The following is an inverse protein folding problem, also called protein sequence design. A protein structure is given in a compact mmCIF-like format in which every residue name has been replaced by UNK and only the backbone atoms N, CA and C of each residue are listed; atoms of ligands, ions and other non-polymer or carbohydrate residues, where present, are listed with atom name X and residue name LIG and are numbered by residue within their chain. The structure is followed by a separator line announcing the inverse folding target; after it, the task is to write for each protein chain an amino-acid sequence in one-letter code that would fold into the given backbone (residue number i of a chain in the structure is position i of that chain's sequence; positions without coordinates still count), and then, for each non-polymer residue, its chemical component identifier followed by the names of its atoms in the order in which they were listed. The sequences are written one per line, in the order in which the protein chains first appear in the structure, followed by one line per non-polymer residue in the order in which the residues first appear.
data_IF_589355601372
#
_entry.id   IF_589355601372
#
_cell.length_a   1.000
_cell.length_b   1.000
_cell.length_c   1.000
_cell.angle_alpha   90.00
_cell.angle_beta   90.00
_cell.angle_gamma   90.00
#
_symmetry.space_group_name_H-M   'P 1'
#
loop_
_entity.id
_entity.type
_entity.pdbx_description
1 polymer ?
#
# COMPACT_ATOMS: atom_id res chain seq x y z
N UNK A 1 36.21 38.32 14.72
CA UNK A 1 34.97 37.88 14.92
C UNK A 1 33.93 37.72 14.49
N UNK A 2 33.41 36.62 14.18
CA UNK A 2 32.46 36.15 13.55
C UNK A 2 31.50 35.17 14.28
N UNK A 3 30.57 35.84 14.67
CA UNK A 3 29.27 35.41 15.41
C UNK A 3 28.54 33.87 14.85
N UNK A 4 28.77 32.54 15.53
CA UNK A 4 27.85 31.60 14.66
C UNK A 4 26.04 31.73 14.98
N UNK A 5 25.80 31.39 13.51
CA UNK A 5 24.24 31.60 13.40
C UNK A 5 23.70 30.47 14.51
N UNK A 6 22.80 30.36 14.62
CA UNK A 6 22.01 28.83 15.23
C UNK A 6 21.34 28.47 14.42
N UNK A 7 21.76 27.06 14.20
CA UNK A 7 20.61 26.05 13.88
C UNK A 7 19.39 25.96 14.11
N UNK A 8 18.40 26.45 13.80
CA UNK A 8 16.89 26.09 13.82
C UNK A 8 16.57 24.60 13.67
N UNK A 9 16.53 23.72 14.13
CA UNK A 9 16.11 22.28 14.03
C UNK A 9 14.84 22.56 13.76
N UNK A 10 14.73 21.97 12.84
CA UNK A 10 12.86 21.83 12.53
C UNK A 10 12.77 20.42 12.86
N UNK A 11 12.28 20.46 13.90
CA UNK A 11 11.10 19.23 14.57
C UNK A 11 9.85 18.74 13.72
N UNK A 12 10.03 17.66 12.94
CA UNK A 12 8.74 17.20 12.26
C UNK A 12 7.95 16.56 13.44
N UNK A 13 7.26 17.90 13.78
CA UNK A 13 6.01 16.95 14.26
C UNK A 13 5.30 15.99 13.91
N UNK A 14 5.53 14.78 13.50
CA UNK A 14 4.31 13.26 13.27
C UNK A 14 3.25 14.07 13.72
N UNK A 15 1.91 14.68 13.45
CA UNK A 15 0.37 14.17 13.86
C UNK A 15 0.11 13.14 14.01
N UNK A 16 0.61 11.95 15.14
CA UNK A 16 -0.59 11.33 15.59
C UNK A 16 -1.69 11.54 15.76
N UNK A 17 -2.33 11.27 14.65
CA UNK A 17 -4.33 11.36 14.93
C UNK A 17 -4.24 10.46 16.40
N UNK A 18 -4.38 11.60 17.17
CA UNK A 18 -5.11 11.05 18.35
C UNK A 18 -6.18 11.04 18.18
N UNK A 19 -6.98 9.52 18.06
CA UNK A 19 -8.16 9.39 18.21
C UNK A 19 -8.77 10.13 19.22
N UNK A 20 -9.64 10.49 19.59
CA UNK A 20 -9.97 11.02 20.96
C UNK A 20 -10.76 9.59 21.80
N UNK A 21 -9.58 9.13 22.51
CA UNK A 21 -10.34 8.66 23.53
C UNK A 21 -11.29 8.56 23.59
N UNK A 22 -12.67 7.93 23.58
CA UNK A 22 -13.55 8.28 23.87
C UNK A 22 -13.36 7.98 25.36
N UNK A 23 -13.30 8.59 26.77
CA UNK A 23 -13.35 8.28 27.87
C UNK A 23 -14.15 8.02 28.48
N UNK A 24 -14.61 6.55 28.71
CA UNK A 24 -15.41 5.58 28.78
C UNK A 24 -14.49 5.14 29.85
N UNK A 25 -14.31 4.80 31.11
CA UNK A 25 -13.36 4.17 31.86
C UNK A 25 -13.15 2.78 30.89
N UNK A 26 -11.86 2.39 31.23
CA UNK A 26 -11.34 1.07 30.58
C UNK A 26 -12.06 0.63 31.84
N UNK A 27 -12.77 -0.34 31.86
CA UNK A 27 -13.48 -1.36 32.70
C UNK A 27 -12.65 -2.70 32.14
N UNK A 28 -12.08 -3.01 31.14
CA UNK A 28 -11.54 -4.28 31.26
C UNK A 28 -10.16 -4.26 30.62
N UNK A 29 -9.34 -4.83 31.89
CA UNK A 29 -8.00 -4.68 32.01
C UNK A 29 -7.49 -5.20 30.32
N UNK A 30 -7.63 -6.58 29.95
CA UNK A 30 -7.46 -7.37 29.10
C UNK A 30 -7.37 -6.56 27.70
N UNK A 31 -8.58 -5.76 27.17
CA UNK A 31 -9.10 -4.87 26.23
C UNK A 31 -7.93 -3.97 26.33
N UNK A 32 -7.70 -3.15 27.42
CA UNK A 32 -6.69 -2.26 27.22
C UNK A 32 -5.62 -2.95 27.28
N UNK A 33 -4.79 -3.73 27.68
CA UNK A 33 -3.55 -4.52 27.03
C UNK A 33 -3.69 -5.13 25.67
N UNK A 34 -4.77 -5.21 25.12
CA UNK A 34 -5.01 -5.70 23.56
C UNK A 34 -4.43 -4.58 22.99
N UNK A 35 -5.04 -2.97 23.62
CA UNK A 35 -5.03 -1.75 22.28
C UNK A 35 -3.47 -1.04 23.21
N UNK A 36 -2.97 -1.30 24.72
CA UNK A 36 -1.85 -1.42 24.56
C UNK A 36 -0.38 -1.55 23.64
N UNK A 37 -0.84 -3.09 23.47
CA UNK A 37 0.42 -3.82 22.54
C UNK A 37 0.14 -3.10 20.64
N UNK A 38 -1.37 -3.19 20.41
CA UNK A 38 -1.40 -2.81 19.36
C UNK A 38 -0.96 -0.70 18.86
N UNK A 39 -0.91 -0.06 19.72
CA UNK A 39 -0.38 1.14 19.95
C UNK A 39 1.02 0.98 20.11
N UNK A 40 1.72 0.06 20.11
CA UNK A 40 3.12 -0.73 20.12
C UNK A 40 3.51 -0.99 18.93
N UNK A 41 2.53 -1.33 18.31
CA UNK A 41 2.64 -1.80 16.62
C UNK A 41 3.31 -3.85 17.06
N UNK A 42 2.77 -3.82 18.20
CA UNK A 42 2.64 -5.55 18.83
C UNK A 42 1.31 -6.25 18.05
N UNK A 43 0.71 -6.05 16.66
CA UNK A 43 -0.11 -6.42 16.37
C UNK A 43 -0.02 -8.42 16.82
N UNK A 44 0.08 -8.71 16.80
CA UNK A 44 0.75 -10.43 17.02
C UNK A 44 -0.36 -10.33 18.38
N UNK A 45 0.43 -10.01 19.63
CA UNK A 45 0.32 -9.75 20.58
C UNK A 45 -0.98 -9.16 21.25
N UNK A 46 -1.70 -8.31 20.58
CA UNK A 46 -2.73 -7.35 20.19
C UNK A 46 -3.73 -8.76 20.29
N UNK A 47 -3.93 -8.75 18.89
CA UNK A 47 -4.89 -10.06 18.31
C UNK A 47 -4.92 -11.25 19.05
N UNK A 48 -3.85 -11.98 19.79
CA UNK A 48 -3.65 -12.92 20.87
C UNK A 48 -4.81 -12.55 22.23
N UNK A 49 -4.66 -11.49 22.24
CA UNK A 49 -5.03 -10.60 23.72
C UNK A 49 -6.94 -10.96 23.25
N UNK A 50 -7.12 -9.95 21.82
CA UNK A 50 -8.52 -10.10 21.69
C UNK A 50 -9.20 -11.40 21.47
N UNK A 51 -8.41 -12.22 20.73
CA UNK A 51 -8.76 -13.81 20.17
C UNK A 51 -9.25 -14.37 21.81
N UNK A 52 -8.39 -14.46 22.65
CA UNK A 52 -8.74 -14.97 24.41
C UNK A 52 -9.95 -14.39 24.61
N UNK A 53 -10.39 -13.56 25.03
CA UNK A 53 -11.11 -12.52 25.17
C UNK A 53 -12.86 -12.41 24.89
N UNK A 54 -12.57 -12.83 22.92
CA UNK A 54 -13.86 -13.15 22.16
C UNK A 54 -14.26 -14.56 22.40
N UNK A 55 -13.07 -15.09 22.48
CA UNK A 55 -13.58 -16.95 22.63
C UNK A 55 -13.97 -16.88 24.37
N UNK A 56 -13.69 -16.42 25.25
CA UNK A 56 -14.07 -16.27 26.96
C UNK A 56 -15.44 -16.07 26.57
N UNK A 57 -15.68 -14.80 25.96
CA UNK A 57 -16.87 -14.34 26.35
C UNK A 57 -18.00 -15.21 25.61
N UNK A 58 -17.82 -16.05 24.33
CA UNK A 58 -18.59 -17.07 23.88
C UNK A 58 -18.88 -18.09 24.81
N UNK A 59 -18.00 -18.29 25.50
CA UNK A 59 -18.19 -19.69 26.51
C UNK A 59 -18.87 -19.57 27.64
N UNK A 60 -19.39 -18.07 27.90
CA UNK A 60 -20.00 -17.77 29.77
C UNK A 60 -21.17 -18.02 29.18
N UNK A 61 -22.40 -18.85 30.68
CA UNK A 61 -23.45 -18.91 30.70
C UNK A 61 -24.32 -17.68 30.78
N UNK A 62 -23.42 -16.39 31.52
CA UNK A 62 -24.01 -15.06 31.75
C UNK A 62 -23.38 -14.60 31.16
N UNK A 63 -23.33 -13.57 30.08
CA UNK A 63 -22.41 -13.27 29.13
C UNK A 63 -22.47 -11.13 29.91
N UNK A 64 -23.85 -10.84 30.47
CA UNK A 64 -23.83 -9.73 31.28
C UNK A 64 -23.31 -9.57 32.48
N UNK A 65 -22.42 -10.36 32.75
CA UNK A 65 -21.56 -10.61 33.96
C UNK A 65 -20.29 -10.67 33.77
N UNK A 66 -19.95 -10.23 32.26
CA UNK A 66 -18.46 -10.07 31.86
C UNK A 66 -18.49 -9.08 32.09
N UNK A 67 -17.21 -8.36 31.81
CA UNK A 67 -16.70 -6.97 31.39
C UNK A 67 -16.53 -7.05 29.73
N UNK A 68 -16.37 -7.37 29.45
CA UNK A 68 -16.34 -7.60 27.70
C UNK A 68 -17.56 -7.37 27.10
N UNK A 69 -18.50 -7.82 27.67
CA UNK A 69 -20.13 -7.68 27.25
C UNK A 69 -20.38 -6.37 26.97
N UNK A 70 -19.58 -5.22 27.29
CA UNK A 70 -19.31 -3.98 27.06
C UNK A 70 -18.93 -3.64 25.58
N UNK A 71 -18.15 -4.32 25.37
CA UNK A 71 -17.07 -4.36 24.35
C UNK A 71 -17.10 -5.36 23.35
N UNK A 72 -18.09 -5.96 23.16
CA UNK A 72 -18.53 -7.25 22.43
C UNK A 72 -17.78 -6.94 20.55
N UNK A 73 -18.81 -5.73 20.21
CA UNK A 73 -18.66 -5.59 19.20
C UNK A 73 -17.61 -4.58 18.79
N UNK A 74 -17.31 -3.96 19.65
CA UNK A 74 -15.63 -3.30 19.54
C UNK A 74 -14.55 -4.21 19.70
N UNK A 75 -14.16 -5.56 20.11
CA UNK A 75 -13.45 -6.38 20.47
C UNK A 75 -13.62 -7.04 19.34
N UNK A 76 -14.64 -7.68 18.53
CA UNK A 76 -14.39 -8.31 17.39
C UNK A 76 -14.07 -7.36 16.22
N UNK A 77 -14.14 -6.47 15.84
CA UNK A 77 -13.99 -4.99 14.92
C UNK A 77 -12.43 -4.49 15.20
N UNK A 78 -12.03 -4.71 16.26
CA UNK A 78 -10.95 -3.94 16.79
C UNK A 78 -10.21 -5.51 16.18
N UNK A 79 -10.32 -6.58 16.25
CA UNK A 79 -9.80 -7.88 16.05
C UNK A 79 -9.47 -7.79 14.42
N UNK A 80 -11.11 -7.36 13.66
CA UNK A 80 -10.41 -7.54 12.09
C UNK A 80 -9.67 -6.52 11.71
N UNK A 81 -9.84 -5.35 12.55
CA UNK A 81 -8.82 -4.19 11.99
C UNK A 81 -7.54 -4.57 11.87
N UNK A 82 -6.84 -5.18 13.83
CA UNK A 82 -5.81 -5.28 13.71
C UNK A 82 -4.95 -6.55 12.64
N UNK A 83 -5.79 -7.39 12.27
CA UNK A 83 -5.88 -8.60 11.62
C UNK A 83 -5.76 -8.21 10.10
N UNK A 84 -6.57 -7.10 9.60
CA UNK A 84 -6.06 -6.02 8.80
C UNK A 84 -4.90 -5.55 8.18
N UNK A 85 -4.66 -5.05 9.15
CA UNK A 85 -3.44 -4.11 9.78
C UNK A 85 -2.19 -5.11 9.86
N UNK A 86 -2.18 -6.22 10.15
CA UNK A 86 -1.17 -7.45 10.45
C UNK A 86 -1.39 -7.89 8.57
N UNK A 87 -2.16 -7.48 8.07
CA UNK A 87 -2.38 -8.28 6.95
C UNK A 87 -2.95 -10.25 6.76
N UNK A 88 -3.41 -10.29 8.01
CA UNK A 88 -3.96 -11.73 8.04
C UNK A 88 -5.63 -11.54 7.49
N UNK A 89 -5.64 -11.27 5.95
CA UNK A 89 -7.01 -10.83 5.54
C UNK A 89 -8.24 -12.41 5.84
N UNK A 90 -7.89 -13.58 5.72
CA UNK A 90 -9.10 -14.48 5.78
C UNK A 90 -9.57 -14.29 7.61
N UNK A 91 -8.32 -13.82 8.23
CA UNK A 91 -9.07 -13.77 9.58
C UNK A 91 -9.70 -12.33 9.68
N UNK A 92 -9.22 -11.28 9.53
CA UNK A 92 -10.46 -10.20 9.15
C UNK A 92 -11.44 -10.73 8.64
N UNK A 93 -11.34 -10.94 7.58
CA UNK A 93 -12.68 -11.22 7.29
C UNK A 93 -13.84 -12.00 7.92
N UNK A 94 -13.40 -12.89 8.86
CA UNK A 94 -14.73 -13.71 9.89
C UNK A 94 -14.44 -12.81 10.78
N UNK A 95 -13.94 -12.20 11.29
CA UNK A 95 -14.01 -11.62 12.71
C UNK A 95 -15.06 -10.04 12.00
N UNK A 96 -14.79 -9.09 10.89
CA UNK A 96 -15.57 -8.41 10.19
C UNK A 96 -17.14 -9.02 9.93
N UNK A 97 -17.03 -9.96 9.15
CA UNK A 97 -18.31 -11.21 9.27
C UNK A 97 -19.14 -11.17 10.51
N UNK A 98 -18.94 -11.62 11.72
CA UNK A 98 -19.26 -12.29 12.80
C UNK A 98 -19.70 -10.81 13.25
N UNK A 99 -19.31 -9.30 13.21
CA UNK A 99 -20.10 -7.97 13.37
C UNK A 99 -21.10 -8.30 12.10
N UNK A 100 -21.17 -8.26 11.37
CA UNK A 100 -22.25 -8.34 10.03
C UNK A 100 -23.50 -8.84 10.82
N UNK A 101 -23.50 -10.09 11.11
CA UNK A 101 -24.17 -11.20 11.42
C UNK A 101 -24.52 -10.70 13.30
N UNK A 102 -23.92 -10.38 13.79
CA UNK A 102 -24.42 -9.60 15.24
C UNK A 102 -25.70 -8.22 14.90
N UNK A 103 -26.23 -7.89 16.13
CA UNK A 103 -27.14 -7.30 16.62
C UNK A 103 -26.51 -5.90 16.89
N UNK A 104 -25.82 -4.83 16.06
CA UNK A 104 -24.81 -4.03 16.09
C UNK A 104 -25.69 -3.24 15.24
N UNK A 105 -25.22 -1.31 15.74
CA UNK A 105 -25.57 -0.23 14.93
C UNK A 105 -25.61 -0.11 13.81
N UNK A 106 -26.72 0.50 12.63
CA UNK A 106 -26.23 0.38 11.45
C UNK A 106 -24.89 1.11 11.01
N UNK A 107 -24.22 2.08 11.86
CA UNK A 107 -23.35 2.51 11.65
C UNK A 107 -21.84 1.34 11.35
N UNK A 108 -22.25 0.83 12.61
CA UNK A 108 -21.41 -0.26 12.75
C UNK A 108 -21.31 -0.95 11.71
N UNK A 109 -22.48 -1.67 11.58
CA UNK A 109 -22.84 -2.43 10.38
C UNK A 109 -21.81 -2.12 9.05
N UNK A 110 -22.19 -0.65 8.87
CA UNK A 110 -21.88 -0.34 7.67
C UNK A 110 -20.75 -0.25 7.09
N UNK A 111 -20.00 0.06 8.57
CA UNK A 111 -18.36 0.59 8.14
C UNK A 111 -17.52 -1.22 8.18
N UNK A 112 -17.93 -2.20 8.98
CA UNK A 112 -17.93 -3.11 8.51
C UNK A 112 -18.30 -3.81 7.37
N UNK A 113 -18.84 -3.86 6.86
CA UNK A 113 -19.42 -3.83 5.52
C UNK A 113 -18.34 -3.77 4.31
N UNK A 114 -17.88 -1.88 4.89
CA UNK A 114 -16.79 -1.39 4.04
C UNK A 114 -15.59 -2.16 3.71
N UNK A 115 -15.48 -2.47 5.19
CA UNK A 115 -13.76 -3.30 5.14
C UNK A 115 -13.88 -4.38 4.62
N UNK A 116 -14.95 -5.41 5.26
CA UNK A 116 -15.09 -6.38 4.11
C UNK A 116 -14.59 -6.48 2.59
N UNK A 117 -15.70 -5.64 1.75
CA UNK A 117 -15.59 -4.96 0.68
C UNK A 117 -14.07 -5.11 0.55
N UNK A 118 -13.09 -3.94 0.95
CA UNK A 118 -11.94 -3.79 0.96
C UNK A 118 -11.13 -5.11 0.97
N UNK A 119 -11.49 -5.61 2.09
CA UNK A 119 -10.48 -7.22 2.19
C UNK A 119 -10.77 -8.05 0.70
N UNK A 120 -12.12 -8.05 0.87
CA UNK A 120 -12.04 -8.27 -0.77
C UNK A 120 -11.83 -8.10 -2.19
N UNK A 121 -11.61 -7.20 -1.98
CA UNK A 121 -11.18 -5.61 -3.35
C UNK A 121 -9.49 -6.43 -3.56
N UNK A 122 -8.69 -6.04 -2.22
CA UNK A 122 -7.44 -6.26 -2.02
C UNK A 122 -6.94 -7.93 -2.90
N UNK A 123 -7.89 -8.91 -2.34
CA UNK A 123 -7.54 -10.15 -2.49
C UNK A 123 -8.03 -10.46 -4.47
N UNK A 124 -8.74 -9.67 -4.86
CA UNK A 124 -9.18 -9.11 -6.12
C UNK A 124 -10.00 -10.47 -6.21
N UNK A 125 -11.02 -10.67 -4.96
CA UNK A 125 -12.36 -11.43 -5.03
C UNK A 125 -13.23 -10.40 -5.42
N UNK A 126 -14.04 -9.71 -6.26
CA UNK A 126 -14.35 -8.52 -6.69
C UNK A 126 -15.42 -8.96 -6.62
N UNK A 127 -16.62 -9.87 -7.10
CA UNK A 127 -17.80 -10.02 -6.83
C UNK A 127 -18.06 -10.48 -5.01
N UNK A 128 -17.52 -10.95 -4.29
CA UNK A 128 -17.43 -10.87 -3.32
C UNK A 128 -17.56 -9.25 -2.36
N UNK A 129 -16.45 -8.71 -3.30
CA UNK A 129 -16.56 -7.26 -2.64
C UNK A 129 -17.50 -6.12 -3.28
N UNK A 130 -18.35 -6.68 -4.46
CA UNK A 130 -19.28 -5.74 -4.43
C UNK A 130 -20.41 -6.50 -3.65
N UNK A 131 -21.23 -7.88 -3.50
CA UNK A 131 -21.57 -8.36 -2.37
C UNK A 131 -21.84 -7.45 -0.81
N UNK A 132 -20.39 -7.25 -0.62
CA UNK A 132 -20.45 -6.36 0.47
C UNK A 132 -20.32 -5.31 0.58
N UNK A 133 -20.29 -4.66 -0.83
CA UNK A 133 -20.57 -3.22 -0.89
C UNK A 133 -22.13 -3.02 -0.87
N UNK A 134 -22.90 -3.86 -1.08
CA UNK A 134 -24.77 -4.01 -1.23
C UNK A 134 -24.88 -4.40 -0.15
N UNK A 135 -24.35 -5.02 0.73
CA UNK A 135 -24.75 -4.90 2.54
C UNK A 135 -24.98 -3.09 3.20
N UNK A 136 -24.78 -2.85 2.38
CA UNK A 136 -24.28 -0.92 3.00
C UNK A 136 -25.73 0.12 2.95
N UNK A 137 -26.66 -0.15 3.78
CA UNK A 137 -27.68 0.79 3.69
C UNK A 137 -28.30 1.65 4.44
N UNK A 138 -28.77 2.68 4.78
CA UNK A 138 -29.17 3.82 5.19
C UNK A 138 -27.85 4.62 5.56
N UNK A 139 -27.61 5.08 6.79
CA UNK A 139 -26.45 6.33 7.18
C UNK A 139 -25.10 5.51 7.20
N UNK A 140 -24.45 6.13 6.54
CA UNK A 140 -22.85 6.11 6.44
C UNK A 140 -22.56 6.97 7.40
N UNK A 141 -21.25 6.71 7.59
CA UNK A 141 -20.67 7.26 8.81
C UNK A 141 -19.89 8.42 7.61
N UNK A 142 -19.98 9.75 8.27
CA UNK A 142 -18.97 11.08 7.37
C UNK A 142 -17.73 10.87 7.25
N UNK A 143 -16.87 10.04 7.99
CA UNK A 143 -15.51 9.75 7.94
C UNK A 143 -15.25 8.82 6.96
N UNK A 144 -16.16 7.61 6.37
CA UNK A 144 -15.56 6.67 5.47
C UNK A 144 -16.39 6.65 4.11
N UNK A 145 -17.79 7.69 4.26
CA UNK A 145 -18.58 7.93 2.77
C UNK A 145 -17.97 7.49 1.51
N UNK A 146 -16.93 9.18 1.30
CA UNK A 146 -16.30 9.08 0.34
C UNK A 146 -15.24 7.81 0.11
N UNK A 147 -15.21 7.75 0.98
CA UNK A 147 -14.31 5.75 0.80
C UNK A 147 -14.89 4.93 0.23
N UNK A 148 -15.97 4.93 1.00
CA UNK A 148 -17.26 3.73 0.28
C UNK A 148 -17.46 3.87 -1.07
N UNK A 149 -17.55 5.26 -2.09
CA UNK A 149 -18.20 5.05 -3.48
C UNK A 149 -16.90 5.65 -4.14
N UNK A 150 -15.52 5.62 -3.41
CA UNK A 150 -14.45 5.51 -4.16
C UNK A 150 -13.74 3.56 -4.31
N UNK A 151 -14.33 2.88 -3.58
CA UNK A 151 -13.98 1.65 -3.39
C UNK A 151 -14.99 0.75 -4.45
N UNK A 152 -16.47 1.30 -4.03
CA UNK A 152 -17.35 1.17 -5.19
C UNK A 152 -17.09 1.12 -6.94
N UNK A 153 -16.76 2.66 -7.18
CA UNK A 153 -16.31 2.88 -8.44
C UNK A 153 -14.87 1.92 -8.89
N UNK A 154 -13.93 2.11 -8.00
CA UNK A 154 -12.99 0.86 -8.54
C UNK A 154 -13.45 -0.33 -8.53
N UNK A 155 -14.39 -1.63 -7.92
CA UNK A 155 -14.75 -2.55 -7.77
C UNK A 155 -15.75 -2.41 -9.16
N UNK A 156 -16.46 -1.83 -9.46
CA UNK A 156 -17.43 -1.52 -10.87
C UNK A 156 -16.17 -1.69 -12.16
N UNK A 157 -15.07 -0.90 -11.84
CA UNK A 157 -14.02 -0.32 -12.81
C UNK A 157 -13.52 -1.97 -13.41
N UNK A 158 -13.17 -2.30 -12.23
CA UNK A 158 -12.71 -3.77 -12.40
C UNK A 158 -13.38 -5.14 -12.82
N UNK A 159 -14.86 -4.83 -12.47
CA UNK A 159 -15.82 -5.99 -13.09
C UNK A 159 -16.14 -5.30 -14.50
N UNK A 160 -15.39 -4.79 -14.97
CA UNK A 160 -15.77 -4.25 -16.24
C UNK A 160 -17.11 -3.47 -16.12
N UNK A 161 -17.82 -3.09 -15.34
CA UNK A 161 -18.79 -2.15 -15.12
C UNK A 161 -18.33 -0.34 -15.13
N UNK A 162 -18.03 0.36 -16.45
CA UNK A 162 -17.64 1.66 -16.31
C UNK A 162 -18.44 2.50 -15.74
N UNK A 163 -19.67 2.59 -16.59
CA UNK A 163 -20.99 3.30 -16.82
C UNK A 163 -21.94 3.09 -15.50
N UNK A 164 -21.57 2.69 -14.77
CA UNK A 164 -21.95 2.41 -12.81
C UNK A 164 -20.71 3.33 -12.38
N UNK A 165 -19.60 3.06 -12.63
CA UNK A 165 -18.43 4.16 -11.89
C UNK A 165 -18.46 5.09 -12.12
N UNK A 166 -18.87 5.76 -13.57
CA UNK A 166 -18.94 7.25 -13.71
C UNK A 166 -19.86 7.81 -12.68
N UNK A 167 -21.74 6.98 -12.92
CA UNK A 167 -22.53 7.55 -11.95
C UNK A 167 -22.10 7.57 -10.12
N UNK A 168 -20.97 6.84 -10.28
CA UNK A 168 -20.59 7.02 -8.66
C UNK A 168 -19.70 8.31 -8.41
N UNK A 169 -18.91 8.38 -9.38
CA UNK A 169 -17.66 8.72 -9.43
C UNK A 169 -18.35 10.72 -10.12
N UNK A 170 -19.16 11.21 -10.64
CA UNK A 170 -20.50 12.23 -10.92
C UNK A 170 -20.97 12.81 -9.67
N UNK A 171 -20.94 11.81 -8.55
CA UNK A 171 -21.34 12.31 -7.19
C UNK A 171 -20.80 13.04 -6.61
N UNK A 172 -21.71 14.44 -6.22
CA UNK A 172 -20.34 15.72 -4.93
C UNK A 172 -19.71 14.73 -3.86
N UNK A 173 -18.67 14.79 -3.68
CA UNK A 173 -17.83 14.52 -2.47
C UNK A 173 -18.11 15.83 -1.11
N UNK A 174 -17.69 14.91 -0.29
CA UNK A 174 -17.75 16.10 0.88
C UNK A 174 -15.88 16.75 1.10
N UNK A 175 -15.11 16.42 0.75
CA UNK A 175 -13.76 16.65 1.15
C UNK A 175 -12.74 16.77 -0.34
N UNK A 176 -12.50 18.28 -0.54
CA UNK A 176 -11.84 19.10 -1.69
C UNK A 176 -10.59 18.01 -2.17
N UNK A 177 -9.81 17.61 -0.78
CA UNK A 177 -8.80 17.16 -1.04
C UNK A 177 -8.87 16.19 -2.10
N UNK A 178 -9.92 15.15 -2.43
CA UNK A 178 -10.46 13.98 -3.06
C UNK A 178 -10.55 15.09 -4.74
N UNK A 179 -10.27 15.71 -5.25
CA UNK A 179 -10.84 16.25 -5.95
C UNK A 179 -9.81 15.39 -7.65
N UNK A 180 -8.85 15.54 -7.26
CA UNK A 180 -7.76 14.97 -8.04
C UNK A 180 -7.73 13.34 -8.16
N UNK A 181 -8.48 13.06 -7.71
CA UNK A 181 -8.12 11.38 -7.13
C UNK A 181 -9.72 11.22 -8.01
N UNK A 182 -10.73 12.08 -7.54
CA UNK A 182 -11.86 11.88 -7.74
C UNK A 182 -11.62 12.37 -9.67
N UNK A 183 -11.39 13.29 -10.13
CA UNK A 183 -11.20 13.44 -11.67
C UNK A 183 -10.44 12.51 -12.69
N UNK A 184 -9.07 11.77 -11.84
CA UNK A 184 -8.19 10.92 -12.56
C UNK A 184 -9.13 10.06 -12.55
N UNK A 185 -10.25 9.11 -11.60
CA UNK A 185 -10.91 7.85 -11.68
C UNK A 185 -11.95 8.25 -12.45
N UNK A 186 -12.70 9.24 -12.40
CA UNK A 186 -13.23 9.30 -13.51
C UNK A 186 -13.33 9.55 -14.66
N UNK A 187 -12.07 10.26 -15.06
CA UNK A 187 -11.03 9.81 -16.51
C UNK A 187 -11.21 8.58 -16.97
N UNK A 188 -11.00 7.88 -16.13
CA UNK A 188 -10.33 6.67 -16.42
C UNK A 188 -11.86 5.72 -16.58
N UNK A 189 -12.79 5.71 -15.49
CA UNK A 189 -13.96 5.01 -15.99
C UNK A 189 -15.10 5.78 -17.14
N UNK A 190 -14.47 6.74 -17.83
CA UNK A 190 -15.03 7.04 -19.14
C UNK A 190 -14.44 6.64 -20.21
N UNK A 191 -13.04 6.59 -20.14
CA UNK A 191 -12.10 5.90 -20.82
C UNK A 191 -12.65 4.31 -21.45
N UNK A 192 -12.93 3.76 -20.20
CA UNK A 192 -13.28 2.31 -20.22
C UNK A 192 -14.72 2.31 -20.68
N UNK A 193 -15.32 3.08 -20.35
CA UNK A 193 -17.14 3.61 -20.80
C UNK A 193 -17.70 3.78 -22.47
N UNK A 194 -15.73 4.43 -23.60
CA UNK A 194 -15.76 4.75 -24.63
C UNK A 194 -16.00 6.15 -24.59
N UNK A 195 -16.11 6.82 -23.38
CA UNK A 195 -16.86 8.94 -23.24
C UNK A 195 -15.01 9.01 -23.53
N UNK A 196 -14.41 9.22 -24.80
CA UNK A 196 -13.30 9.74 -24.82
C UNK A 196 -12.77 11.24 -24.85
N UNK A 197 -13.66 12.37 -25.19
CA UNK A 197 -13.49 13.32 -25.05
C UNK A 197 -13.91 13.91 -23.61
N UNK A 198 -15.00 13.43 -23.27
CA UNK A 198 -14.94 13.59 -21.77
C UNK A 198 -13.85 12.65 -20.42
N UNK A 199 -13.34 12.22 -20.95
CA UNK A 199 -12.12 11.45 -20.16
C UNK A 199 -11.03 12.59 -20.42
N UNK A 200 -10.72 12.87 -21.68
CA UNK A 200 -9.52 13.88 -21.26
C UNK A 200 -9.74 15.19 -20.64
N UNK A 201 -11.08 15.87 -20.87
CA UNK A 201 -11.45 17.50 -20.07
C UNK A 201 -11.21 16.75 -18.41
N UNK A 202 -11.88 15.55 -17.90
CA UNK A 202 -11.44 15.07 -16.50
C UNK A 202 -9.72 14.71 -16.36
N UNK A 203 -9.17 14.23 -17.27
CA UNK A 203 -7.75 13.86 -16.66
C UNK A 203 -6.73 15.27 -17.17
N UNK A 204 -7.41 16.25 -17.93
CA UNK A 204 -6.64 17.50 -17.60
C UNK A 204 -7.24 18.41 -16.93
N UNK A 205 -8.24 18.26 -15.76
CA UNK A 205 -8.89 19.08 -15.00
C UNK A 205 -7.79 18.33 -13.85
N UNK A 206 -7.76 16.87 -13.82
CA UNK A 206 -6.62 16.11 -12.83
C UNK A 206 -5.00 17.04 -12.45
N UNK A 207 -4.58 16.83 -13.86
CA UNK A 207 -3.27 17.14 -14.15
C UNK A 207 -3.06 18.66 -13.97
N UNK A 208 -4.25 19.68 -13.55
CA UNK A 208 -3.95 20.75 -13.37
C UNK A 208 -4.14 21.38 -11.90
N UNK A 209 -5.12 20.71 -11.16
CA UNK A 209 -5.50 20.78 -9.48
C UNK A 209 -4.08 21.31 -9.34
N UNK A 210 -4.25 21.91 -7.91
CA UNK A 210 -3.30 22.59 -7.07
C UNK A 210 -2.87 21.03 -6.37
N UNK A 211 -1.75 20.75 -5.73
CA UNK A 211 -1.42 19.36 -5.36
C UNK A 211 -1.00 19.81 -4.35
N UNK A 212 -0.95 19.95 -2.60
CA UNK A 212 0.10 20.17 -1.26
C UNK A 212 0.66 18.72 -1.16
N UNK A 213 0.30 17.98 -1.45
CA UNK A 213 1.17 16.48 -0.59
C UNK A 213 1.65 15.86 -1.97
N UNK A 214 2.70 14.86 -1.66
CA UNK A 214 3.73 13.70 -2.17
C UNK A 214 2.08 12.90 -3.63
N UNK A 215 1.13 12.76 -2.32
CA UNK A 215 0.02 11.42 -3.34
C UNK A 215 -1.25 12.51 -4.66
N UNK A 216 -0.97 13.46 -4.15
CA UNK A 216 -1.91 14.57 -5.02
C UNK A 216 -0.85 14.98 -6.12
N UNK A 217 0.49 15.07 -5.97
CA UNK A 217 1.49 15.07 -6.94
C UNK A 217 1.47 14.29 -7.81
N UNK A 218 1.64 12.65 -7.50
CA UNK A 218 1.34 11.80 -8.26
C UNK A 218 0.40 11.72 -8.72
N UNK A 219 -0.72 11.86 -8.56
CA UNK A 219 -2.22 12.18 -9.03
C UNK A 219 -2.34 12.79 -10.55
N UNK A 220 -1.56 14.10 -10.04
CA UNK A 220 -1.20 15.03 -10.82
C UNK A 220 -0.48 14.52 -12.49
N UNK A 221 0.71 14.19 -11.82
CA UNK A 221 1.42 13.72 -12.97
C UNK A 221 0.89 12.04 -13.80
N UNK A 222 0.88 11.57 -12.99
CA UNK A 222 -0.23 10.07 -13.75
C UNK A 222 -1.18 10.78 -14.70
N UNK A 223 -2.29 11.77 -14.56
CA UNK A 223 -3.05 12.45 -14.95
C UNK A 223 -2.20 12.82 -16.63
N UNK A 224 -1.67 14.19 -16.09
CA UNK A 224 -1.23 14.30 -17.37
C UNK A 224 -0.30 13.32 -18.20
N UNK A 225 0.43 12.46 -17.44
CA UNK A 225 1.26 11.15 -18.51
C UNK A 225 -0.53 10.45 -19.35
N UNK A 226 -1.44 10.08 -18.78
CA UNK A 226 -2.04 9.36 -19.13
C UNK A 226 -3.18 10.27 -20.66
N UNK A 227 -3.35 11.60 -20.35
CA UNK A 227 -3.73 12.63 -20.70
C UNK A 227 -2.78 12.40 -22.51
N UNK A 228 -1.83 12.65 -22.00
CA UNK A 228 -0.48 12.85 -23.11
C UNK A 228 -0.24 11.78 -24.22
N UNK A 229 -0.59 10.34 -23.50
CA UNK A 229 -0.61 9.43 -24.27
C UNK A 229 -2.05 9.12 -25.11
N UNK A 230 -2.91 9.42 -24.09
CA UNK A 230 -4.22 9.05 -25.27
C UNK A 230 -4.06 10.79 -26.41
N UNK A 231 -3.91 11.68 -26.13
CA UNK A 231 -3.64 12.60 -27.35
C UNK A 231 -2.30 12.37 -28.48
N UNK A 232 -1.42 11.73 -27.54
CA UNK A 232 -0.28 11.08 -28.71
C UNK A 232 -0.94 9.50 -29.54
N UNK A 233 -1.96 9.20 -29.15
CA UNK A 233 -2.50 7.95 -29.63
C UNK A 233 -3.59 8.65 -30.99
N UNK A 234 -4.06 9.75 -30.37
CA UNK A 234 -5.37 10.26 -31.41
C UNK A 234 -4.45 11.04 -32.77
N UNK A 235 -2.85 11.43 -32.64
CA UNK A 235 -2.23 12.12 -33.21
C UNK A 235 -2.21 13.42 -33.15
N UNK A 236 -2.79 13.88 -31.97
CA UNK A 236 -2.91 15.46 -31.70
C UNK A 236 -1.11 16.03 -30.41
N UNK A 237 0.02 15.48 -31.73
CA UNK A 237 1.14 15.74 -30.76
C UNK A 237 1.81 16.67 -30.00
N UNK A 238 1.29 18.28 -30.59
CA UNK A 238 1.76 19.23 -29.99
C UNK A 238 1.00 19.16 -28.60
N UNK A 239 -0.27 18.60 -28.21
CA UNK A 239 -1.27 19.07 -27.05
C UNK A 239 -0.87 17.33 -26.20
N UNK A 240 -0.09 16.57 -26.91
CA UNK A 240 0.38 15.90 -26.37
C UNK A 240 1.38 16.26 -25.45
N UNK A 241 2.24 16.78 -26.35
CA UNK A 241 3.78 17.33 -25.73
C UNK A 241 3.21 18.39 -24.27
N UNK A 242 2.66 18.96 -24.60
CA UNK A 242 1.96 20.18 -23.81
C UNK A 242 1.37 19.43 -22.48
N UNK A 243 1.23 18.53 -22.30
CA UNK A 243 0.30 17.54 -21.04
C UNK A 243 1.85 16.92 -20.57
N UNK A 244 2.21 16.45 -21.33
CA UNK A 244 3.61 15.61 -20.88
C UNK A 244 4.79 16.42 -20.06
N UNK A 245 4.88 17.43 -20.56
CA UNK A 245 5.51 18.70 -20.14
C UNK A 245 5.17 19.24 -18.74
N UNK A 246 4.12 18.93 -18.07
CA UNK A 246 3.37 19.17 -16.89
C UNK A 246 3.99 18.03 -15.98
N UNK A 247 4.16 17.03 -16.53
CA UNK A 247 4.96 16.19 -15.32
C UNK A 247 6.36 16.50 -14.55
N UNK A 248 6.24 16.36 -13.22
CA UNK A 248 7.19 16.46 -12.91
C UNK A 248 8.76 15.99 -13.28
N UNK A 249 9.68 16.23 -12.95
CA UNK A 249 11.05 15.79 -13.91
C UNK A 249 11.54 14.80 -12.56
N UNK A 250 11.37 14.85 -10.96
CA UNK A 250 11.84 13.97 -9.85
C UNK A 250 10.72 13.32 -9.56
N UNK A 251 9.60 13.37 -10.61
CA UNK A 251 8.53 12.28 -10.06
C UNK A 251 8.34 10.66 -10.80
N UNK A 252 7.66 9.56 -10.38
CA UNK A 252 7.64 8.59 -10.49
C UNK A 252 7.30 8.23 -12.38
N UNK A 253 6.73 9.37 -12.33
CA UNK A 253 6.28 9.40 -14.11
C UNK A 253 6.95 10.05 -15.11
N UNK A 254 8.12 10.59 -14.90
CA UNK A 254 9.05 11.19 -15.64
C UNK A 254 8.87 10.37 -16.51
N UNK A 255 10.03 9.40 -16.28
CA UNK A 255 10.68 8.84 -17.36
C UNK A 255 10.18 8.43 -18.72
N UNK A 256 8.84 8.01 -18.39
CA UNK A 256 7.66 7.82 -19.03
C UNK A 256 7.21 8.90 -19.96
N UNK A 257 7.26 9.74 -19.14
CA UNK A 257 6.61 10.99 -19.77
C UNK A 257 7.59 11.68 -20.69
N UNK A 258 9.10 11.82 -20.63
CA UNK A 258 9.99 12.58 -21.63
C UNK A 258 10.00 11.09 -22.29
N UNK A 259 10.38 10.29 -22.76
CA UNK A 259 10.36 9.43 -23.53
C UNK A 259 9.27 9.59 -24.88
N UNK A 260 7.93 9.65 -23.93
CA UNK A 260 6.82 9.79 -24.89
C UNK A 260 6.82 11.10 -25.27
N UNK A 261 7.43 12.45 -24.50
CA UNK A 261 7.35 13.96 -25.24
C UNK A 261 8.65 13.94 -26.25
N UNK A 262 9.11 13.07 -26.23
CA UNK A 262 10.28 13.15 -27.26
C UNK A 262 9.60 12.03 -28.58
N UNK A 263 9.15 11.21 -28.37
CA UNK A 263 7.87 10.21 -29.44
C UNK A 263 7.51 11.41 -30.08
N UNK A 264 6.50 12.19 -29.30
CA UNK A 264 5.28 12.62 -29.96
C UNK A 264 6.32 14.12 -30.91
N UNK A 265 7.46 14.83 -30.86
CA UNK A 265 8.18 15.32 -31.54
C UNK A 265 8.43 14.65 -32.76
N UNK A 266 9.42 13.21 -32.47
CA UNK A 266 9.64 12.44 -33.45
C UNK A 266 8.98 11.90 -34.46
N UNK A 267 7.53 11.71 -33.91
CA UNK A 267 6.11 11.54 -34.92
C UNK A 267 5.98 12.43 -35.93
N UNK A 268 6.35 14.04 -35.26
CA UNK A 268 5.80 14.97 -36.11
C UNK A 268 7.19 15.89 -36.67
N UNK A 269 8.32 14.41 -36.96
CA UNK A 269 9.42 14.95 -37.64
C UNK A 269 10.38 16.11 -37.15
N UNK A 270 9.76 16.33 -35.97
CA UNK A 270 10.78 17.81 -34.85
C UNK A 270 11.76 16.82 -34.46
N UNK A 271 13.13 16.33 -35.27
CA UNK A 271 13.76 15.25 -34.45
C UNK A 271 15.14 16.37 -33.36
N UNK A 272 15.09 17.75 -33.71
CA UNK A 272 15.94 18.42 -32.93
C UNK A 272 15.09 18.78 -31.57
N UNK A 273 14.03 18.33 -31.38
CA UNK A 273 13.18 18.62 -30.62
C UNK A 273 12.49 17.64 -29.88
N UNK A 274 12.33 16.69 -30.46
CA UNK A 274 13.01 15.23 -29.80
C UNK A 274 13.96 14.96 -29.13
N UNK A 275 15.03 15.47 -29.24
CA UNK A 275 16.52 15.23 -28.79
C UNK A 275 16.58 15.95 -27.21
N UNK A 276 16.03 16.78 -26.77
CA UNK A 276 15.74 17.69 -25.74
C UNK A 276 15.26 16.47 -24.64
N UNK A 277 13.85 16.15 -24.60
CA UNK A 277 13.54 14.74 -23.83
C UNK A 277 14.47 13.89 -23.36
N UNK A 278 14.70 13.51 -24.47
CA UNK A 278 15.37 11.73 -24.66
C UNK A 278 16.77 12.12 -24.25
N UNK A 279 17.44 13.33 -24.54
CA UNK A 279 18.93 13.41 -24.01
C UNK A 279 19.00 13.84 -22.22
N UNK A 280 18.01 14.47 -21.64
CA UNK A 280 17.54 13.97 -20.14
C UNK A 280 17.42 12.55 -20.04
N UNK A 281 16.65 11.85 -20.19
CA UNK A 281 16.40 10.41 -20.43
C UNK A 281 17.63 9.72 -20.65
N UNK A 282 18.55 9.72 -21.31
CA UNK A 282 19.76 8.96 -21.46
C UNK A 282 21.04 9.27 -19.78
N UNK A 283 21.09 10.20 -19.32
CA UNK A 283 21.72 10.37 -18.32
C UNK A 283 20.82 9.79 -17.30
N UNK A 284 19.86 9.11 -17.54
CA UNK A 284 19.20 8.62 -15.92
C UNK A 284 19.66 7.27 -15.71
N UNK A 285 18.97 6.44 -14.88
CA UNK A 285 19.41 5.02 -14.45
C UNK A 285 19.02 4.06 -15.61
N UNK A 286 19.76 2.99 -16.16
CA UNK A 286 19.94 2.24 -17.40
C UNK A 286 18.91 1.17 -17.54
N UNK A 287 18.44 0.76 -16.24
CA UNK A 287 17.81 -0.50 -16.13
C UNK A 287 16.38 -0.17 -16.32
N UNK A 288 16.15 1.20 -16.26
CA UNK A 288 14.95 1.69 -16.60
C UNK A 288 14.45 1.46 -18.37
N UNK A 289 13.18 0.77 -18.70
CA UNK A 289 13.22 0.59 -19.75
C UNK A 289 12.90 1.73 -20.90
N UNK A 290 12.57 2.99 -20.14
CA UNK A 290 12.18 4.17 -21.05
C UNK A 290 13.37 4.87 -21.08
N UNK A 291 14.41 4.53 -20.42
CA UNK A 291 15.82 5.10 -20.46
C UNK A 291 16.61 4.33 -21.76
N UNK A 292 16.24 3.03 -21.35
CA UNK A 292 17.23 2.29 -22.85
C UNK A 292 16.45 2.17 -24.21
N UNK A 293 15.16 2.87 -24.23
CA UNK A 293 14.50 3.15 -25.47
C UNK A 293 14.84 4.28 -25.64
N UNK A 294 15.10 5.34 -25.26
CA UNK A 294 16.06 6.81 -25.47
C UNK A 294 17.17 6.39 -26.06
N UNK A 295 18.10 5.78 -25.95
CA UNK A 295 19.46 4.98 -25.54
C UNK A 295 19.31 4.81 -27.33
N UNK A 296 18.29 4.30 -27.58
CA UNK A 296 18.12 4.25 -28.77
C UNK A 296 17.02 5.18 -29.91
N UNK A 297 16.74 5.77 -29.59
CA UNK A 297 15.59 6.77 -30.24
C UNK A 297 16.76 7.75 -30.55
N UNK A 298 17.60 8.63 -29.51
CA UNK A 298 18.83 9.58 -29.52
C UNK A 298 19.43 9.04 -30.90
N UNK A 299 20.19 8.05 -31.31
CA UNK A 299 21.11 7.77 -32.47
C UNK A 299 20.03 7.58 -33.33
N UNK A 300 18.88 7.40 -33.50
CA UNK A 300 18.38 7.71 -34.44
C UNK A 300 17.86 8.80 -35.02
N UNK A 301 17.30 9.63 -34.18
CA UNK A 301 17.31 11.28 -34.16
C UNK A 301 18.18 11.93 -34.86
N UNK A 302 19.87 11.57 -34.30
CA UNK A 302 20.62 12.39 -35.46
C UNK A 302 20.83 11.53 -36.38
N UNK A 303 20.34 10.42 -36.96
CA UNK A 303 20.75 10.29 -38.18
C UNK A 303 19.44 10.40 -39.27
N UNK A 304 18.33 10.72 -38.14
CA UNK A 304 17.33 11.34 -39.10
C UNK A 304 17.60 12.93 -39.54
N UNK A 305 18.87 13.77 -38.48
CA UNK A 305 19.03 14.76 -39.10
C UNK A 305 19.93 14.84 -39.97
N UNK A 306 20.85 13.74 -40.69
CA UNK A 306 22.14 13.53 -41.25
C UNK A 306 22.95 13.35 -40.54
N UNK A 307 23.35 13.69 -39.34
CA UNK A 307 24.33 13.39 -38.22
C UNK A 307 24.64 12.19 -38.39
N UNK A 308 25.15 11.22 -39.43
CA UNK A 308 25.47 9.93 -39.01
C UNK A 308 26.86 9.37 -38.52
N UNK A 309 27.82 10.18 -38.21
CA UNK A 309 28.56 10.27 -37.73
C UNK A 309 28.74 10.07 -36.18
N UNK A 310 28.03 11.47 -35.63
CA UNK A 310 27.57 11.47 -34.44
C UNK A 310 26.35 9.82 -34.07
N UNK A 311 25.63 9.93 -34.68
CA UNK A 311 24.55 8.72 -35.07
C UNK A 311 25.19 7.21 -34.32
N UNK A 312 26.53 7.00 -34.89
CA UNK A 312 27.50 5.86 -35.49
C UNK A 312 28.10 5.40 -33.75
N UNK A 313 28.49 6.61 -33.27
CA UNK A 313 29.15 6.75 -32.21
C UNK A 313 28.48 6.35 -30.58
N UNK A 314 27.31 7.02 -30.60
CA UNK A 314 25.74 7.05 -29.45
C UNK A 314 25.58 5.53 -29.69
N UNK A 315 25.19 4.47 -30.81
CA UNK A 315 24.99 3.26 -30.92
C UNK A 315 26.18 2.53 -30.52
N UNK A 316 27.53 2.77 -30.65
CA UNK A 316 28.64 2.05 -30.15
C UNK A 316 28.55 1.92 -28.70
N UNK A 317 28.59 3.20 -27.82
CA UNK A 317 28.17 3.40 -26.58
C UNK A 317 26.54 2.93 -25.97
N UNK A 318 25.69 2.80 -26.90
CA UNK A 318 24.49 2.67 -26.52
C UNK A 318 25.03 0.46 -26.23
N UNK A 319 25.54 -0.04 -27.50
CA UNK A 319 25.89 -1.44 -27.61
C UNK A 319 26.94 -1.45 -26.31
N UNK A 320 27.60 -1.03 -26.14
CA UNK A 320 28.32 -1.10 -24.87
C UNK A 320 27.97 -1.46 -23.37
N UNK A 321 27.23 -0.66 -24.09
CA UNK A 321 26.07 -0.18 -22.23
C UNK A 321 24.99 -1.50 -21.86
N UNK A 322 24.37 -1.91 -22.76
CA UNK A 322 23.85 -3.32 -22.94
C UNK A 322 24.17 -4.43 -22.53
N UNK A 323 25.27 -4.65 -23.54
CA UNK A 323 26.77 -5.98 -22.92
C UNK A 323 26.65 -5.85 -21.20
N UNK A 324 27.14 -4.69 -21.06
CA UNK A 324 27.46 -4.71 -18.97
C UNK A 324 26.00 -4.89 -18.60
N UNK A 325 24.48 -4.58 -19.29
CA UNK A 325 23.24 -4.98 -18.74
C UNK A 325 22.99 -6.02 -18.91
N UNK A 326 23.46 -6.75 -19.89
CA UNK A 326 23.10 -8.16 -19.61
C UNK A 326 23.89 -8.76 -18.82
N UNK A 327 25.06 -8.74 -18.63
CA UNK A 327 26.10 -9.34 -17.42
C UNK A 327 25.46 -9.15 -16.31
N UNK A 328 24.57 -7.88 -15.56
CA UNK A 328 24.08 -7.50 -14.40
C UNK A 328 22.73 -8.42 -14.22
N UNK A 329 22.15 -8.58 -15.20
CA UNK A 329 21.30 -9.11 -14.95
C UNK A 329 20.91 -10.52 -15.26
N UNK A 330 22.17 -11.16 -15.61
CA UNK A 330 22.53 -12.69 -15.50
C UNK A 330 23.42 -13.01 -14.13
N UNK A 331 23.64 -11.77 -13.70
CA UNK A 331 23.84 -11.93 -11.96
C UNK A 331 22.97 -12.09 -11.08
N UNK A 332 21.93 -11.05 -11.54
CA UNK A 332 21.02 -10.70 -10.58
C UNK A 332 20.04 -11.98 -10.56
N UNK A 333 19.81 -12.80 -11.89
CA UNK A 333 19.05 -14.28 -11.58
C UNK A 333 19.65 -15.08 -11.11
N UNK A 334 21.37 -15.18 -10.75
CA UNK A 334 22.05 -16.01 -9.90
C UNK A 334 21.70 -15.75 -8.59
N UNK A 335 22.17 -14.35 -8.10
CA UNK A 335 22.15 -14.42 -6.96
C UNK A 335 20.23 -14.42 -6.36
N UNK A 336 18.97 -14.27 -7.57
CA UNK A 336 17.70 -14.56 -6.76
C UNK A 336 17.60 -16.05 -6.72
N UNK A 337 18.55 -17.00 -7.95
CA UNK A 337 18.31 -18.14 -7.43
C UNK A 337 19.01 -19.28 -6.03
N UNK A 338 19.77 -18.45 -5.53
CA UNK A 338 20.54 -18.67 -4.57
C UNK A 338 20.28 -18.23 -3.32
N UNK A 339 18.85 -17.12 -3.61
CA UNK A 339 18.34 -16.63 -2.63
C UNK A 339 19.22 -15.32 -1.78
N UNK A 340 20.09 -14.90 -2.60
CA UNK A 340 21.00 -13.98 -1.94
C UNK A 340 20.05 -12.61 -1.75
N UNK A 341 18.94 -12.20 -2.62
CA UNK A 341 18.17 -11.28 -2.32
C UNK A 341 17.47 -10.98 -1.48
N UNK A 342 16.73 -12.48 -0.80
CA UNK A 342 15.76 -12.31 0.33
C UNK A 342 16.22 -12.12 1.54
N UNK A 343 17.82 -13.04 1.28
CA UNK A 343 18.78 -12.72 2.70
C UNK A 343 19.03 -11.37 2.98
N UNK A 344 19.25 -10.55 1.79
CA UNK A 344 19.79 -9.10 1.94
C UNK A 344 18.51 -7.93 2.51
N UNK A 345 17.39 -8.62 1.76
CA UNK A 345 16.22 -7.88 2.18
C UNK A 345 15.97 -8.01 3.98
N UNK A 346 15.77 -9.44 4.24
CA UNK A 346 15.50 -9.39 5.89
C UNK A 346 16.68 -8.76 6.98
N UNK A 347 17.80 -8.76 6.21
CA UNK A 347 18.78 -8.19 6.79
C UNK A 347 18.74 -6.55 6.99
N UNK A 348 18.12 -6.32 5.90
CA UNK A 348 17.89 -4.40 5.94
C UNK A 348 16.62 -4.72 7.05
N UNK A 349 15.84 -5.31 7.13
CA UNK A 349 14.56 -4.84 8.10
C UNK A 349 15.64 -5.30 9.49
N UNK A 350 15.66 -6.39 9.99
CA UNK A 350 15.97 -6.67 10.96
C UNK A 350 17.02 -5.60 11.41
N UNK A 351 17.27 -4.44 10.95
CA UNK A 351 18.33 -3.27 11.47
C UNK A 351 17.48 -2.30 11.84
N UNK A 352 16.11 -2.21 11.28
CA UNK A 352 15.26 -1.26 11.28
C UNK A 352 13.75 -1.55 12.65
N UNK A 353 14.61 -0.97 14.14
CA UNK A 353 14.01 -1.12 15.00
C UNK A 353 12.14 -1.06 15.05
N UNK A 354 11.52 -1.78 15.69
CA UNK A 354 10.46 -1.17 15.94
C UNK A 354 8.78 -0.70 15.34
N UNK A 355 9.00 -0.29 14.14
CA UNK A 355 7.97 0.25 13.27
C UNK A 355 7.32 -0.61 12.42
N UNK A 356 6.75 -1.28 12.64
CA UNK A 356 5.73 -1.95 11.84
C UNK A 356 5.70 -1.51 10.00
N UNK A 357 5.68 -0.25 9.76
CA UNK A 357 5.94 -0.31 8.83
C UNK A 357 7.03 -0.04 7.84
N UNK A 358 6.99 -1.26 7.45
CA UNK A 358 8.20 -1.23 5.75
C UNK A 358 8.25 -0.20 5.23
N UNK A 359 9.26 0.59 5.50
CA UNK A 359 9.85 1.65 5.09
C UNK A 359 11.43 1.26 4.94
N UNK A 360 11.65 0.44 3.52
CA UNK A 360 12.92 0.28 3.36
C UNK A 360 14.16 1.92 3.26
N UNK A 361 14.36 1.96 4.37
CA UNK A 361 15.21 3.14 4.31
C UNK A 361 15.97 3.20 3.38
N UNK A 362 16.78 2.09 3.01
CA UNK A 362 17.79 1.55 2.19
C UNK A 362 17.64 0.61 1.08
N UNK A 363 17.66 0.65 -0.13
CA UNK A 363 17.61 -0.57 -0.92
C UNK A 363 18.53 -1.21 -0.82
N UNK A 364 18.61 -2.83 -0.61
CA UNK A 364 19.96 -4.12 -0.52
C UNK A 364 20.73 -3.39 -1.44
N UNK A 365 22.24 -3.28 -1.33
CA UNK A 365 23.09 -3.14 -2.70
C UNK A 365 23.14 -4.30 -3.04
N UNK A 366 22.25 -4.72 -3.67
CA UNK A 366 22.31 -6.10 -4.70
C UNK A 366 21.98 -5.99 -6.08
N UNK A 367 22.46 -6.28 -7.00
CA UNK A 367 22.38 -6.13 -8.18
C UNK A 367 20.89 -6.45 -8.98
N UNK A 368 19.96 -7.24 -8.31
CA UNK A 368 18.88 -6.88 -8.96
C UNK A 368 18.22 -6.26 -8.04
N UNK A 369 17.87 -5.59 -7.22
CA UNK A 369 17.53 -4.35 -6.99
C UNK A 369 16.91 -3.23 -7.84
N UNK A 370 17.80 -2.58 -8.69
CA UNK A 370 16.89 -2.02 -9.50
C UNK A 370 16.09 -2.57 -10.47
N UNK A 371 16.12 -3.84 -10.85
CA UNK A 371 14.96 -5.01 -11.57
C UNK A 371 14.10 -5.53 -10.85
N UNK A 372 13.84 -5.28 -9.84
CA UNK A 372 12.86 -5.71 -8.53
C UNK A 372 11.74 -4.55 -8.08
N UNK A 373 12.59 -3.30 -8.40
CA UNK A 373 12.07 -2.09 -7.53
C UNK A 373 10.41 -2.20 -7.79
N UNK A 374 9.76 -2.56 -8.97
CA UNK A 374 8.04 -2.64 -9.49
C UNK A 374 7.35 -3.66 -8.47
N UNK A 375 8.38 -4.89 -8.74
CA UNK A 375 8.10 -5.99 -8.15
C UNK A 375 7.96 -5.89 -6.52
N UNK A 376 9.11 -5.07 -6.20
CA UNK A 376 8.74 -4.94 -4.82
C UNK A 376 8.12 -4.14 -3.85
N UNK A 377 7.66 -2.80 -4.84
CA UNK A 377 6.37 -2.04 -4.53
C UNK A 377 4.73 -2.71 -4.77
N UNK A 378 4.70 -4.26 -5.48
CA UNK A 378 3.81 -4.50 -5.45
C UNK A 378 3.25 -4.89 -4.08
N UNK A 379 1.70 -4.45 -4.13
CA UNK A 379 0.97 -5.26 -2.83
C UNK A 379 1.20 -6.65 -2.76
N UNK A 380 0.97 -7.79 -3.60
CA UNK A 380 1.48 -9.03 -3.67
C UNK A 380 2.57 -9.12 -2.82
N UNK A 381 3.79 -8.40 -3.30
CA UNK A 381 5.36 -9.03 -2.53
C UNK A 381 5.54 -8.44 -1.46
N UNK A 382 4.78 -7.57 -1.49
CA UNK A 382 4.97 -6.84 0.24
C UNK A 382 4.12 -7.55 1.11
N UNK A 383 3.15 -8.12 1.12
CA UNK A 383 2.33 -9.07 1.73
C UNK A 383 3.10 -10.17 2.21
N UNK A 384 3.51 -10.95 0.94
CA UNK A 384 4.49 -12.21 0.72
C UNK A 384 5.72 -12.06 1.11
N UNK A 385 6.29 -10.67 1.41
CA UNK A 385 7.80 -10.84 2.11
C UNK A 385 6.97 -10.55 3.91
N UNK A 386 6.11 -9.93 4.06
CA UNK A 386 5.34 -10.00 5.53
C UNK A 386 5.17 -11.35 6.25
N UNK A 387 4.45 -12.21 5.54
CA UNK A 387 4.23 -13.14 5.33
C UNK A 387 5.09 -14.27 5.67
N UNK A 388 6.13 -14.15 4.98
CA UNK A 388 7.91 -15.01 5.38
C UNK A 388 8.13 -14.51 6.52
N UNK A 389 8.36 -13.10 6.89
CA UNK A 389 9.05 -12.75 7.99
C UNK A 389 8.47 -13.13 9.35
N UNK A 390 7.14 -13.03 9.27
CA UNK A 390 6.12 -13.68 10.81
C UNK A 390 6.48 -14.77 10.73
N UNK A 391 6.22 -15.38 9.80
CA UNK A 391 6.54 -17.33 9.89
C UNK A 391 8.12 -17.21 10.78
N UNK A 392 8.90 -16.87 10.34
CA UNK A 392 10.67 -16.65 10.78
C UNK A 392 10.55 -16.47 12.11
N UNK A 393 9.76 -15.03 12.91
CA UNK A 393 9.56 -14.75 14.00
C UNK A 393 9.00 -15.95 15.02
N UNK A 394 7.65 -16.14 14.35
CA UNK A 394 7.16 -17.36 14.70
C UNK A 394 7.65 -18.68 15.15
N UNK A 395 8.62 -19.21 14.35
CA UNK A 395 9.25 -20.14 14.23
C UNK A 395 10.41 -20.15 15.55
N UNK A 396 10.99 -19.02 15.07
CA UNK A 396 12.18 -18.73 16.48
C UNK A 396 11.45 -18.67 17.50
N UNK A 397 9.88 -18.20 17.90
CA UNK A 397 9.65 -17.94 19.33
C UNK A 397 9.07 -19.62 19.59
N UNK A 398 8.97 -19.78 18.71
CA UNK A 398 7.99 -21.34 18.79
C UNK A 398 9.93 -22.59 19.39
N UNK A 399 11.10 -22.55 18.89
CA UNK A 399 12.01 -22.83 18.88
C UNK A 399 12.82 -22.73 20.56
N UNK A 400 12.41 -21.11 21.10
CA UNK A 400 12.48 -20.49 22.35
C UNK A 400 11.61 -21.30 23.11
N UNK A 401 10.13 -21.57 23.11
CA UNK A 401 9.68 -21.85 23.80
C UNK A 401 9.73 -23.55 23.89
N UNK A 402 10.11 -24.09 22.94
CA UNK A 402 10.88 -25.83 22.88
C UNK A 402 11.60 -25.72 23.72
N UNK A 403 13.22 -24.60 23.77
CA UNK A 403 13.78 -25.26 24.93
C UNK A 403 13.56 -24.97 26.49
N UNK A 404 12.45 -24.27 26.46
CA UNK A 404 12.11 -23.81 27.91
C UNK A 404 11.24 -25.15 28.23
N UNK A 405 10.32 -26.07 27.86
CA UNK A 405 9.46 -26.90 27.95
C UNK A 405 9.78 -27.78 29.32
N UNK A 406 10.85 -28.35 29.13
CA UNK A 406 11.60 -28.87 30.04
C UNK A 406 11.75 -28.14 31.65
N UNK A 407 11.73 -27.04 31.76
CA UNK A 407 11.43 -25.91 32.71
C UNK A 407 10.24 -26.08 33.28
N UNK A 408 9.46 -25.93 32.49
CA UNK A 408 7.66 -25.95 32.43
C UNK A 408 7.10 -27.20 33.21
N UNK A 409 7.58 -28.50 32.97
CA UNK A 409 7.44 -29.49 33.38
C UNK A 409 8.10 -29.64 34.52
N UNK A 410 9.26 -29.21 35.16
CA UNK A 410 9.80 -29.09 36.42
C UNK A 410 8.78 -28.20 37.75
N UNK A 411 8.14 -26.85 36.79
CA UNK A 411 7.14 -26.05 37.48
C UNK A 411 6.32 -26.71 37.71
N UNK A 412 5.67 -27.63 36.77
CA UNK A 412 4.44 -28.27 37.27
C UNK A 412 4.54 -29.10 38.28
N UNK A 413 5.72 -29.94 37.97
CA UNK A 413 5.96 -31.10 39.17
C UNK A 413 5.61 -30.21 40.76
N UNK A 414 6.53 -29.04 40.77
CA UNK A 414 6.90 -28.71 41.96
C UNK A 414 5.14 -28.08 42.18
N UNK A 415 4.68 -27.97 41.36
CA UNK A 415 3.35 -27.13 41.67
C UNK A 415 2.12 -28.31 41.86
N UNK A 416 2.83 -29.43 41.51
CA UNK A 416 1.76 -30.60 42.04
C UNK A 416 2.20 -31.16 43.43
N UNK A 417 3.44 -31.38 43.87
CA UNK A 417 4.23 -31.74 44.83
C UNK A 417 4.10 -30.58 46.29
N UNK A 418 3.94 -29.36 46.12
CA UNK A 418 3.68 -27.96 46.81
C UNK A 418 2.47 -27.76 47.49
N UNK A 419 1.65 -27.84 46.45
CA UNK A 419 0.83 -26.67 45.96
C UNK A 419 -0.60 -27.65 46.51
N UNK A 420 -0.58 -28.60 45.40
CA UNK A 420 -1.99 -29.54 45.47
C UNK A 420 -2.06 -30.32 46.60
N UNK A 421 -1.62 -30.86 47.54
CA UNK A 421 -1.76 -31.17 48.72
C UNK A 421 -2.38 -30.55 50.08
N UNK A 422 -2.06 -28.61 49.57
CA UNK A 422 -2.52 -27.71 50.64
C UNK A 422 -4.06 -27.43 49.84
N UNK A 423 -4.69 -27.84 48.67
CA UNK A 423 -6.08 -26.96 48.42
C UNK A 423 -6.73 -27.99 48.96
N UNK A 424 -7.28 -28.86 49.83
CA UNK A 424 -8.03 -29.28 51.16
C UNK A 424 -7.93 -28.38 52.20
N UNK A 425 -6.72 -28.27 52.60
CA UNK A 425 -7.00 -27.39 53.71
C UNK A 425 -7.21 -25.55 53.19
N UNK A 426 -6.68 -25.23 52.18
CA UNK A 426 -7.03 -23.92 51.74
C UNK A 426 -8.66 -24.14 51.48
N UNK A 427 -9.60 -24.84 50.82
CA UNK A 427 -10.92 -25.04 50.68
C UNK A 427 -11.86 -25.15 51.77
N UNK A 428 -11.08 -26.12 53.14
CA UNK A 428 -11.68 -25.80 54.60
C UNK A 428 -11.88 -24.33 54.94
N UNK A 429 -10.88 -23.28 54.48
CA UNK A 429 -11.03 -22.26 55.56
C UNK A 429 -12.12 -21.29 54.71
N UNK A 430 -12.22 -21.68 53.29
CA UNK A 430 -12.97 -20.84 52.54
C UNK A 430 -14.44 -21.17 52.80
N UNK A 431 -14.93 -22.20 53.16
CA UNK A 431 -16.23 -22.59 53.90
C UNK A 431 -16.59 -22.34 55.19
#
# INVERSE_FOLDING_TARGET
MRTPRPLIGLSLALGLAVYPAMGGDLRDLYFGEALYHAWQGQYFDALQRLDTEVAMYRGLDQPELDTLHYHINDAEFSVGDFELDYRMHHRAGRAIKAVLEGAVDEAVRNEAAFRLARIHFQKGQLDDALNALARIKGTVPAEIRDDVEFLRANVYMATGRPSEAVKVLEQPRSHESLAGFVAYNLGIALLQDGRAQQAIEQLDKAGQLPAGDPAGLAIRDKSNLVLGTILFESGNFEAARQSLDRVHLDGPFSNQALLRAGSAEATAQHYDRALVPWNILVEREPTDAAVQEAMLAVPHAYASLNLHGRAAVIYGRALELFSKQIERVDASIDSIREGRFLKALIREESRQDETWVIRLRSLPDAPETYYLMELMASHDFQTALHNYLDLEDLQSRLMAWKTSLDAFDDIIRLRQQNYEPLLPEVDAQFR
#
